data_IF_250198475252
#
_entry.id   IF_250198475252
#
_cell.length_a   1.000
_cell.length_b   1.000
_cell.length_c   1.000
_cell.angle_alpha   90.00
_cell.angle_beta   90.00
_cell.angle_gamma   90.00
#
_symmetry.space_group_name_H-M   'P 1'
#
loop_
_entity.id
_entity.type
_entity.pdbx_description
1 polymer ?
#
# COMPACT_ATOMS: atom_id res chain seq x y z
N UNK A 1 -1.29 15.15 7.94
CA UNK A 1 -1.33 13.89 6.91
C UNK A 1 -1.45 14.62 5.68
N UNK A 2 -0.69 14.13 4.33
CA UNK A 2 -0.23 14.99 3.45
C UNK A 2 -0.57 13.14 2.41
N UNK A 3 -1.40 13.39 1.34
CA UNK A 3 -2.27 12.16 0.77
C UNK A 3 -1.56 12.90 -0.56
N UNK A 4 -0.79 11.56 -1.55
CA UNK A 4 -0.61 11.11 -2.48
C UNK A 4 -1.19 10.72 -3.32
N UNK A 5 -2.26 10.86 -4.11
CA UNK A 5 -3.04 10.03 -5.19
C UNK A 5 -2.49 9.79 -6.54
N UNK A 6 -2.38 8.46 -6.90
CA UNK A 6 -1.52 7.86 -8.09
C UNK A 6 -2.47 8.18 -9.04
N UNK A 7 -3.89 8.60 -9.15
CA UNK A 7 -4.44 9.68 -10.11
C UNK A 7 -4.31 10.95 -10.29
N UNK A 8 -4.07 11.20 -11.34
CA UNK A 8 -3.81 12.62 -11.60
C UNK A 8 -4.64 13.92 -11.72
N UNK A 9 -6.35 13.43 -11.80
CA UNK A 9 -7.27 14.08 -11.74
C UNK A 9 -8.11 14.57 -10.42
N UNK A 10 -7.47 14.18 -9.32
CA UNK A 10 -8.12 14.71 -8.24
C UNK A 10 -7.48 15.80 -7.18
N UNK A 11 -8.05 16.93 -6.90
CA UNK A 11 -7.66 18.02 -6.68
C UNK A 11 -6.68 18.28 -5.55
N UNK A 12 -5.74 17.37 -4.75
CA UNK A 12 -5.23 16.98 -3.49
C UNK A 12 -4.35 17.00 -3.99
N UNK A 13 -3.73 18.83 -4.34
CA UNK A 13 -2.25 18.74 -4.24
C UNK A 13 -1.05 18.77 -4.08
N UNK A 14 -1.10 16.89 -4.56
CA UNK A 14 0.52 16.06 -4.95
C UNK A 14 0.03 15.23 -5.98
N UNK A 15 0.32 15.69 -7.22
CA UNK A 15 0.58 14.38 -8.07
C UNK A 15 2.17 13.68 -8.31
N UNK A 16 1.58 12.27 -8.50
CA UNK A 16 2.88 10.86 -8.06
C UNK A 16 3.41 11.85 -9.52
N UNK A 17 4.61 12.53 -9.71
CA UNK A 17 4.99 12.68 -10.68
C UNK A 17 6.15 11.41 -11.73
N UNK A 18 5.93 10.31 -11.94
CA UNK A 18 6.51 9.75 -12.92
C UNK A 18 8.00 10.24 -13.52
N UNK A 19 8.75 10.13 -13.33
CA UNK A 19 10.40 9.81 -14.37
C UNK A 19 10.44 10.19 -15.43
N UNK A 20 9.33 10.27 -16.10
CA UNK A 20 8.93 10.84 -17.83
C UNK A 20 9.74 12.77 -17.84
N UNK A 21 10.40 13.00 -18.16
CA UNK A 21 10.69 14.19 -18.60
C UNK A 21 9.93 14.63 -19.04
N UNK A 22 9.02 14.59 -19.89
CA UNK A 22 7.78 15.28 -20.27
C UNK A 22 6.36 15.78 -19.46
N UNK A 23 6.33 14.91 -17.89
CA UNK A 23 5.44 15.00 -17.13
C UNK A 23 6.33 14.94 -15.89
N UNK A 24 7.45 15.86 -15.93
CA UNK A 24 8.05 16.58 -14.45
C UNK A 24 6.72 17.38 -14.06
N UNK A 25 6.24 17.14 -12.93
CA UNK A 25 5.44 17.80 -11.91
C UNK A 25 6.36 18.90 -11.14
N UNK A 26 6.60 20.25 -11.77
CA UNK A 26 8.18 20.81 -10.20
C UNK A 26 7.06 21.15 -9.36
N UNK A 27 8.29 20.48 -8.13
CA UNK A 27 7.45 20.70 -6.48
C UNK A 27 6.82 19.35 -6.54
N UNK A 28 6.86 18.41 -6.82
CA UNK A 28 6.13 17.23 -6.55
C UNK A 28 6.95 16.43 -5.69
N UNK A 29 6.63 16.44 -4.00
CA UNK A 29 7.45 15.62 -2.98
C UNK A 29 7.42 14.09 -2.60
N UNK A 30 6.46 13.72 -4.15
CA UNK A 30 7.01 11.89 -4.41
C UNK A 30 6.90 12.04 -5.58
N UNK A 31 7.96 11.06 -5.98
CA UNK A 31 7.87 10.59 -7.23
C UNK A 31 7.52 8.92 -7.54
N UNK A 32 7.06 8.78 -8.69
CA UNK A 32 7.14 7.44 -8.97
C UNK A 32 8.15 7.02 -9.53
N UNK A 33 9.38 6.15 -9.53
CA UNK A 33 10.17 5.41 -10.15
C UNK A 33 9.57 3.75 -11.08
N UNK A 34 9.66 3.90 -12.23
CA UNK A 34 9.09 2.93 -12.72
C UNK A 34 9.93 1.67 -13.48
N UNK A 35 9.21 0.51 -13.30
CA UNK A 35 10.59 -0.56 -13.61
C UNK A 35 11.48 -0.33 -14.79
N UNK A 36 12.29 -0.78 -14.51
CA UNK A 36 13.54 -0.31 -15.76
C UNK A 36 14.20 0.92 -15.63
N UNK A 37 13.12 2.07 -15.04
CA UNK A 37 14.20 3.66 -15.33
C UNK A 37 15.13 3.73 -14.34
N UNK A 38 16.07 5.01 -14.55
CA UNK A 38 16.94 5.11 -13.56
C UNK A 38 16.79 6.57 -13.32
N UNK A 39 16.67 6.93 -12.11
CA UNK A 39 17.41 8.09 -11.16
C UNK A 39 18.40 8.85 -11.92
N UNK A 40 17.90 10.74 -12.68
CA UNK A 40 18.56 11.24 -13.19
C UNK A 40 19.85 11.53 -11.78
N UNK A 41 21.16 11.66 -12.48
CA UNK A 41 21.98 11.91 -11.49
C UNK A 41 22.00 13.37 -10.53
N UNK A 42 21.73 14.37 -11.48
CA UNK A 42 21.12 15.61 -11.04
C UNK A 42 20.07 15.58 -9.72
N UNK A 43 19.32 14.54 -9.89
CA UNK A 43 17.69 14.87 -9.29
C UNK A 43 18.07 15.21 -7.49
N UNK A 44 17.47 16.15 -7.43
CA UNK A 44 17.26 16.83 -6.10
C UNK A 44 15.89 16.80 -5.71
N UNK A 45 14.88 16.00 -6.44
CA UNK A 45 13.35 16.40 -6.06
C UNK A 45 13.32 15.83 -4.56
N UNK A 46 11.78 15.48 -4.45
CA UNK A 46 11.48 14.79 -3.32
C UNK A 46 11.53 13.25 -2.94
N UNK A 47 10.67 12.40 -2.28
CA UNK A 47 10.94 11.05 -1.81
C UNK A 47 11.07 10.28 -3.39
N UNK A 48 11.30 9.72 -3.68
CA UNK A 48 11.29 8.33 -4.65
C UNK A 48 10.77 7.16 -4.19
N UNK A 49 9.48 6.95 -5.09
CA UNK A 49 8.81 5.61 -4.74
C UNK A 49 8.76 4.48 -5.93
N UNK A 50 9.21 2.97 -5.76
CA UNK A 50 9.57 1.76 -6.61
C UNK A 50 8.94 0.76 -6.02
N UNK A 51 7.93 0.17 -6.93
CA UNK A 51 7.65 -1.22 -6.45
C UNK A 51 8.89 -2.26 -6.84
N UNK A 52 10.12 -1.68 -7.59
CA UNK A 52 10.42 -2.46 -8.53
C UNK A 52 11.65 -3.25 -7.43
N UNK A 53 11.45 -4.50 -7.89
CA UNK A 53 12.51 -5.04 -6.61
C UNK A 53 14.10 -4.65 -7.02
N UNK A 54 15.21 -4.78 -6.35
CA UNK A 54 16.40 -4.53 -6.26
C UNK A 54 17.09 -3.36 -6.99
N UNK A 55 16.44 -2.14 -6.69
CA UNK A 55 16.70 -0.90 -7.12
C UNK A 55 17.85 -0.44 -5.51
N UNK A 56 18.91 -0.67 -6.06
CA UNK A 56 19.44 -0.20 -4.95
C UNK A 56 19.99 1.88 -4.58
N UNK A 57 19.50 2.44 -5.06
CA UNK A 57 19.75 3.77 -4.91
C UNK A 57 18.84 4.47 -3.55
N UNK A 58 20.16 5.19 -2.86
CA UNK A 58 19.74 5.49 -1.23
C UNK A 58 18.97 6.93 -1.61
N UNK A 59 18.27 6.91 -2.65
CA UNK A 59 17.24 8.23 -2.69
C UNK A 59 15.93 7.33 -2.37
N UNK A 60 15.44 6.63 -2.98
CA UNK A 60 14.26 5.55 -2.84
C UNK A 60 14.05 5.43 -1.26
N UNK A 61 12.65 5.35 -1.14
CA UNK A 61 12.26 4.89 -0.28
C UNK A 61 12.18 3.08 0.21
N UNK A 62 13.13 2.80 1.33
CA UNK A 62 12.86 1.72 1.56
C UNK A 62 11.83 1.21 2.55
N UNK A 63 11.75 -0.27 1.76
CA UNK A 63 10.44 -1.36 2.67
C UNK A 63 10.72 -1.52 4.15
N UNK A 64 9.99 -0.68 4.86
CA UNK A 64 10.13 -0.88 6.53
C UNK A 64 10.68 -2.06 6.93
N UNK A 65 10.30 -3.13 5.90
CA UNK A 65 10.89 -4.49 7.13
C UNK A 65 12.12 -4.52 7.13
N UNK A 66 12.67 -4.00 6.07
CA UNK A 66 14.48 -4.23 5.24
C UNK A 66 14.94 -3.24 5.44
N UNK A 67 14.56 -1.98 5.65
CA UNK A 67 15.31 -0.61 5.79
C UNK A 67 16.03 -0.69 6.91
N UNK A 68 17.63 -0.21 6.37
CA UNK A 68 18.60 0.50 6.95
C UNK A 68 18.13 1.17 8.18
N UNK A 69 18.26 1.67 9.68
CA UNK A 69 18.40 2.02 10.67
C UNK A 69 18.22 3.48 9.88
N UNK A 70 19.25 4.05 9.20
CA UNK A 70 19.73 5.57 8.75
C UNK A 70 19.15 5.55 7.60
N UNK A 71 18.05 5.05 7.04
CA UNK A 71 17.40 5.34 5.76
C UNK A 71 16.46 6.60 5.54
N UNK A 72 16.34 7.41 4.85
CA UNK A 72 16.10 8.43 4.51
C UNK A 72 14.88 8.50 4.45
N UNK A 73 13.88 7.64 4.18
CA UNK A 73 12.58 7.39 3.99
C UNK A 73 12.49 5.73 4.12
N UNK A 74 11.60 5.44 5.14
CA UNK A 74 10.59 4.13 4.66
C UNK A 74 9.17 3.97 3.98
N UNK A 75 8.88 3.31 3.56
CA UNK A 75 7.79 2.80 3.20
C UNK A 75 7.24 1.39 3.54
N UNK A 76 5.72 1.44 3.85
CA UNK A 76 4.98 0.31 4.43
C UNK A 76 3.54 0.66 3.60
N UNK A 77 3.26 -0.75 3.29
CA UNK A 77 1.86 -0.72 2.75
C UNK A 77 0.38 -1.36 3.85
N UNK A 78 -0.67 -1.09 3.57
CA UNK A 78 -1.99 -1.22 4.08
C UNK A 78 -2.42 -2.54 3.94
N UNK A 79 -1.75 -3.61 3.33
CA UNK A 79 -2.16 -4.41 3.00
C UNK A 79 -2.09 -5.58 3.88
N UNK A 80 -2.53 -5.76 5.35
CA UNK A 80 -2.01 -6.39 6.39
C UNK A 80 -3.33 -7.64 6.35
N UNK A 81 -2.83 -8.92 6.44
CA UNK A 81 -3.60 -10.08 6.54
C UNK A 81 -3.59 -10.38 8.14
N UNK A 82 -3.29 -10.39 8.92
CA UNK A 82 -3.18 -10.41 10.07
C UNK A 82 -3.01 -9.62 11.35
N UNK A 83 -3.23 -9.41 12.59
CA UNK A 83 -3.62 -8.79 13.59
C UNK A 83 -4.30 -7.37 13.49
N UNK A 84 -4.22 -6.21 13.71
CA UNK A 84 -4.74 -5.13 13.31
C UNK A 84 -4.02 -3.88 12.64
N UNK A 85 -4.62 -3.47 11.73
CA UNK A 85 -3.82 -2.67 11.25
C UNK A 85 -3.58 -1.25 11.83
N UNK A 86 -3.92 -0.30 12.72
CA UNK A 86 -3.85 -0.38 13.85
C UNK A 86 -2.50 0.11 14.77
N UNK A 87 -2.59 -1.44 15.09
CA UNK A 87 -1.44 -1.99 16.07
C UNK A 87 0.02 -1.89 14.91
N UNK A 88 -0.07 -2.31 13.38
CA UNK A 88 0.66 -2.23 13.07
C UNK A 88 1.37 -1.04 12.31
N UNK A 89 0.65 0.40 11.81
CA UNK A 89 0.30 1.60 11.88
C UNK A 89 1.62 1.79 13.41
N UNK A 90 0.99 1.58 14.25
CA UNK A 90 1.24 2.25 15.54
C UNK A 90 2.65 2.15 15.55
N UNK A 91 3.04 0.50 15.53
CA UNK A 91 4.51 -0.04 15.24
C UNK A 91 5.06 0.74 14.56
N UNK A 92 5.03 0.74 13.39
CA UNK A 92 6.06 1.24 12.40
C UNK A 92 6.11 2.91 12.60
N UNK A 93 5.47 3.63 12.98
CA UNK A 93 5.17 4.81 13.52
C UNK A 93 5.79 5.53 14.72
N UNK A 94 6.52 4.29 15.53
CA UNK A 94 7.34 4.32 16.92
C UNK A 94 8.58 3.93 16.40
N UNK A 95 8.59 3.52 15.37
CA UNK A 95 10.05 3.15 15.27
C UNK A 95 10.59 3.94 14.10
N UNK A 96 9.80 4.88 13.22
CA UNK A 96 10.31 5.39 12.02
C UNK A 96 9.79 6.74 11.73
N UNK A 97 9.17 7.17 12.67
CA UNK A 97 8.63 8.28 13.14
C UNK A 97 7.95 8.83 11.53
N UNK A 98 8.60 10.42 11.47
CA UNK A 98 8.39 10.98 10.50
C UNK A 98 8.88 10.71 8.91
N UNK A 99 9.99 9.94 9.08
CA UNK A 99 9.97 9.15 7.89
C UNK A 99 8.85 7.74 7.21
N UNK A 100 8.11 7.90 7.75
CA UNK A 100 7.18 6.88 7.78
C UNK A 100 6.34 7.36 6.14
N UNK A 101 6.23 6.85 5.39
CA UNK A 101 5.49 6.90 4.26
C UNK A 101 4.33 5.72 3.98
N UNK A 102 2.95 5.71 4.11
CA UNK A 102 2.42 4.56 4.48
C UNK A 102 1.30 4.64 2.80
N UNK A 103 1.86 3.50 1.77
CA UNK A 103 1.38 2.90 0.61
C UNK A 103 0.25 2.73 0.67
N UNK A 104 -0.84 3.13 0.75
CA UNK A 104 -3.08 3.10 0.51
C UNK A 104 -2.62 2.52 -0.61
N UNK A 105 -2.29 0.49 -0.32
CA UNK A 105 -2.44 -0.06 -1.72
C UNK A 105 -3.61 -1.29 -1.08
N UNK A 106 -4.52 -0.97 -1.98
CA UNK A 106 -6.16 -2.07 -2.54
C UNK A 106 -5.54 -3.77 -2.00
N UNK A 107 -6.30 -3.92 -0.77
CA UNK A 107 -6.09 -5.54 -0.68
C UNK A 107 -6.96 -6.35 -1.51
N UNK A 108 -6.58 -7.64 -2.32
CA UNK A 108 -7.09 -7.89 -3.20
C UNK A 108 -6.40 -9.63 -3.24
N UNK A 109 -6.50 -10.69 -2.39
CA UNK A 109 -5.38 -11.86 -2.29
C UNK A 109 -6.50 -12.66 -1.27
N UNK A 110 -5.96 -13.56 -1.66
CA UNK A 110 -6.45 -15.11 -0.93
C UNK A 110 -5.31 -16.02 -0.22
N UNK A 111 -5.63 -16.36 0.71
CA UNK A 111 -4.94 -17.08 1.50
C UNK A 111 -5.55 -18.47 2.19
N UNK A 112 -4.31 -19.24 2.20
CA UNK A 112 -5.13 -21.32 2.73
C UNK A 112 -5.70 -20.57 4.21
N UNK A 113 -6.06 -21.70 5.12
CA UNK A 113 -6.45 -21.69 6.37
C UNK A 113 -6.48 -23.12 6.37
N UNK A 114 -5.54 -23.07 7.62
CA UNK A 114 -4.71 -22.09 8.31
C UNK A 114 -3.41 -21.43 7.49
N UNK A 115 -2.83 -20.23 7.67
CA UNK A 115 -1.94 -19.77 6.81
C UNK A 115 -0.59 -19.32 7.70
N UNK A 116 0.10 -20.58 7.93
CA UNK A 116 1.32 -20.50 8.32
C UNK A 116 2.67 -19.64 8.31
N UNK A 117 2.61 -19.01 7.22
CA UNK A 117 3.37 -18.36 6.22
C UNK A 117 2.88 -17.02 5.91
N UNK A 118 2.04 -16.41 6.66
CA UNK A 118 0.89 -15.22 6.22
C UNK A 118 1.21 -14.78 4.72
N UNK A 119 1.60 -15.75 3.66
CA UNK A 119 1.79 -15.18 2.47
C UNK A 119 0.44 -15.47 2.03
N UNK A 120 -0.43 -14.92 1.17
CA UNK A 120 -1.19 -15.12 0.25
C UNK A 120 -0.92 -15.00 -1.37
N UNK A 121 -2.25 -15.22 -1.98
CA UNK A 121 -1.99 -15.10 -3.59
C UNK A 121 -2.94 -13.89 -4.06
N UNK A 122 -2.16 -12.87 -5.05
CA UNK A 122 -2.96 -11.82 -5.52
C UNK A 122 -3.67 -12.30 -6.81
N UNK A 123 -5.35 -11.97 -5.88
CA UNK A 123 -6.28 -12.43 -7.15
C UNK A 123 -6.38 -11.33 -8.34
N UNK A 124 -7.06 -11.70 -10.18
CA UNK A 124 -7.38 -10.92 -10.81
C UNK A 124 -8.92 -10.20 -10.72
N UNK A 125 -8.92 -9.24 -10.92
CA UNK A 125 -10.25 -8.98 -11.31
C UNK A 125 -11.51 -9.18 -11.37
N UNK A 126 -11.20 -10.40 -12.40
CA UNK A 126 -12.53 -11.22 -12.99
C UNK A 126 -12.51 -12.56 -11.79
N UNK A 127 -11.61 -12.86 -11.11
CA UNK A 127 -11.60 -13.98 -10.01
C UNK A 127 -12.22 -13.87 -9.23
N UNK A 128 -11.78 -12.37 -8.51
CA UNK A 128 -12.49 -11.69 -7.40
C UNK A 128 -13.61 -12.00 -7.11
N UNK A 129 -14.27 -11.10 -8.94
CA UNK A 129 -15.66 -10.75 -9.01
C UNK A 129 -16.65 -11.80 -8.78
N UNK A 130 -15.49 -13.25 -9.52
CA UNK A 130 -16.39 -14.57 -9.38
C UNK A 130 -16.72 -14.70 -7.81
N UNK A 131 -15.91 -14.64 -7.06
CA UNK A 131 -15.82 -15.07 -5.79
C UNK A 131 -16.87 -14.22 -5.18
N UNK A 132 -16.96 -12.88 -5.28
CA UNK A 132 -17.70 -11.85 -4.52
C UNK A 132 -19.24 -12.07 -5.49
N UNK A 133 -19.87 -12.77 -6.39
CA UNK A 133 -21.19 -12.95 -6.69
C UNK A 133 -21.34 -14.79 -6.41
N UNK A 134 -20.69 -15.52 -5.33
CA UNK A 134 -21.10 -16.56 -5.12
C UNK A 134 -20.64 -16.73 -3.36
N UNK A 135 -20.05 -16.12 -2.56
CA UNK A 135 -19.84 -15.70 -1.51
C UNK A 135 -20.26 -14.92 -0.72
N UNK A 136 -20.93 -14.64 0.39
CA UNK A 136 -21.10 -13.60 1.01
C UNK A 136 -19.83 -13.24 1.70
N UNK A 137 -19.84 -11.20 2.04
CA UNK A 137 -18.37 -10.60 2.38
C UNK A 137 -18.93 -10.37 4.02
N UNK A 138 -18.00 -10.52 4.52
CA UNK A 138 -17.98 -9.70 6.03
C UNK A 138 -16.87 -8.68 6.10
N UNK A 139 -17.00 -8.07 7.11
CA UNK A 139 -16.15 -6.91 7.48
C UNK A 139 -15.27 -6.95 8.21
N UNK A 140 -13.90 -6.90 8.55
CA UNK A 140 -13.41 -7.44 9.69
C UNK A 140 -12.93 -5.45 10.03
N UNK A 141 -13.17 -5.45 11.21
CA UNK A 141 -12.82 -3.90 11.90
C UNK A 141 -11.08 -3.98 12.51
N UNK A 142 -10.38 -4.71 12.58
CA UNK A 142 -9.42 -5.20 12.91
C UNK A 142 -8.67 -4.84 11.58
N UNK A 143 -8.24 -5.36 10.63
CA UNK A 143 -8.04 -4.85 9.46
C UNK A 143 -8.22 -3.73 8.43
N UNK A 144 -9.47 -3.76 8.86
CA UNK A 144 -10.15 -2.54 8.26
C UNK A 144 -10.31 -2.91 6.85
N UNK A 145 -10.93 -4.19 6.04
CA UNK A 145 -11.17 -4.91 5.03
C UNK A 145 -12.08 -5.15 4.91
N UNK A 146 -12.90 -6.18 3.81
CA UNK A 146 -13.58 -7.14 3.93
C UNK A 146 -12.54 -8.58 3.72
N UNK A 147 -13.74 -9.76 3.87
CA UNK A 147 -13.56 -11.14 3.66
C UNK A 147 -14.47 -11.77 3.32
N UNK A 148 -14.61 -12.74 2.56
CA UNK A 148 -15.18 -14.22 2.09
C UNK A 148 -14.45 -15.41 2.87
N UNK A 149 -15.41 -16.35 3.09
CA UNK A 149 -14.59 -17.63 3.81
C UNK A 149 -15.44 -18.67 2.50
N UNK A 150 -14.36 -19.38 1.85
CA UNK A 150 -14.72 -20.31 0.63
C UNK A 150 -14.15 -21.57 0.87
N UNK A 151 -14.56 -22.56 0.26
CA UNK A 151 -13.99 -24.06 0.12
C UNK A 151 -13.72 -24.02 -1.87
N UNK A 152 -12.07 -24.11 -1.97
CA UNK A 152 -11.55 -24.08 -3.16
C UNK A 152 -12.05 -25.45 -4.06
N UNK A 153 -11.46 -25.75 -5.41
CA UNK A 153 -12.08 -26.80 -6.18
C UNK A 153 -11.52 -28.13 -5.63
N UNK A 154 -10.74 -28.34 -4.55
CA UNK A 154 -9.63 -29.54 -3.56
C UNK A 154 -10.78 -29.76 -2.77
N UNK A 155 -11.61 -28.74 -2.35
CA UNK A 155 -12.29 -28.57 -1.14
C UNK A 155 -11.59 -28.02 0.30
N UNK A 156 -10.68 -27.47 0.38
CA UNK A 156 -9.84 -26.68 0.87
C UNK A 156 -10.12 -25.24 1.19
N UNK A 157 -10.10 -24.73 2.78
CA UNK A 157 -10.81 -23.61 2.86
C UNK A 157 -9.80 -22.50 2.86
N UNK A 158 -10.54 -21.67 2.45
CA UNK A 158 -9.68 -20.26 1.85
C UNK A 158 -10.57 -19.12 3.15
N UNK A 159 -9.80 -17.92 2.94
CA UNK A 159 -10.17 -16.76 2.79
C UNK A 159 -9.95 -15.75 1.67
N UNK A 160 -10.47 -15.21 1.28
CA UNK A 160 -10.12 -14.17 0.51
C UNK A 160 -10.46 -12.55 1.26
N UNK A 161 -9.21 -11.81 1.41
CA UNK A 161 -9.37 -10.53 1.84
C UNK A 161 -9.33 -9.37 0.99
N UNK A 162 -10.28 -8.58 0.88
CA UNK A 162 -10.33 -7.89 -0.27
C UNK A 162 -10.46 -5.89 0.17
N UNK A 163 -10.53 -5.08 0.06
CA UNK A 163 -10.79 -3.80 -0.21
C UNK A 163 -11.91 -3.07 -0.60
N UNK A 164 -12.67 -2.39 -0.23
CA UNK A 164 -13.58 -1.77 -1.17
C UNK A 164 -13.46 -0.09 -1.14
N UNK A 165 -13.55 1.01 -1.67
CA UNK A 165 -13.54 2.37 -1.85
C UNK A 165 -14.08 2.80 -0.49
N UNK A 166 -14.94 1.70 0.09
CA UNK A 166 -15.23 2.17 1.53
C UNK A 166 -14.32 1.98 2.38
N UNK A 167 -13.41 0.74 2.12
CA UNK A 167 -12.94 0.20 3.41
C UNK A 167 -11.53 0.99 3.43
N UNK A 168 -11.25 1.63 2.26
CA UNK A 168 -10.17 2.20 1.76
C UNK A 168 -10.35 3.75 2.98
N UNK A 169 -10.92 4.63 2.27
CA UNK A 169 -11.68 5.45 3.14
C UNK A 169 -11.80 5.76 4.70
N UNK A 170 -11.90 3.86 5.07
CA UNK A 170 -11.77 3.71 6.37
C UNK A 170 -10.45 3.82 6.97
N UNK A 171 -9.58 2.53 6.43
CA UNK A 171 -8.26 3.15 6.56
C UNK A 171 -7.10 4.17 6.30
N UNK A 172 -7.71 5.02 5.67
CA UNK A 172 -7.30 6.70 5.63
C UNK A 172 -8.03 7.14 6.97
N UNK A 173 -9.30 6.94 7.63
CA UNK A 173 -9.80 7.69 8.81
C UNK A 173 -9.45 7.33 10.10
N UNK A 174 -8.84 5.91 10.00
CA UNK A 174 -8.07 5.24 11.07
C UNK A 174 -6.47 5.50 11.11
N UNK A 175 -5.99 6.01 10.04
CA UNK A 175 -4.55 6.54 10.19
C UNK A 175 -4.61 8.08 10.49
N UNK A 176 -5.55 8.96 10.08
CA UNK A 176 -4.80 9.99 10.36
C UNK A 176 -5.08 10.26 11.78
N UNK A 177 -5.67 9.74 13.01
CA UNK A 177 -5.47 10.62 14.23
C UNK A 177 -4.21 9.82 14.86
N UNK A 178 -3.64 9.21 14.02
CA UNK A 178 -2.32 8.33 14.61
C UNK A 178 -1.14 9.08 14.24
N UNK A 179 -1.29 10.50 14.16
CA UNK A 179 -0.07 11.34 13.58
C UNK A 179 0.86 10.65 12.17
N UNK A 180 0.31 9.97 11.29
CA UNK A 180 0.74 9.95 9.84
C UNK A 180 1.27 11.29 9.22
N UNK A 181 2.00 11.60 8.72
CA UNK A 181 2.69 12.76 8.59
C UNK A 181 2.14 12.54 6.37
N UNK A 182 2.43 11.48 6.07
CA UNK A 182 2.41 10.99 4.83
C UNK A 182 1.86 9.52 4.49
N UNK A 183 1.02 9.88 3.47
CA UNK A 183 0.02 8.50 2.69
C UNK A 183 0.04 9.04 1.25
N UNK A 184 0.08 7.35 0.62
CA UNK A 184 0.10 7.91 -0.81
C UNK A 184 -0.60 6.73 -1.56
N UNK A 185 -0.56 6.15 -2.44
CA UNK A 185 -1.04 5.59 -3.25
C UNK A 185 -2.65 5.54 -3.90
N UNK A 186 -3.51 4.57 -4.04
CA UNK A 186 -4.99 4.33 -4.56
C UNK A 186 -6.11 5.28 -3.70
N UNK A 187 -6.32 6.28 -3.68
CA UNK A 187 -6.66 7.25 -2.30
C UNK A 187 -8.58 7.31 -3.43
N UNK A 188 -9.50 6.89 -3.01
CA UNK A 188 -11.01 6.70 -3.20
C UNK A 188 -11.61 8.13 -3.34
#
# INVERSE_FOLDING_TARGET
MILYPFQPDLPFGYSVAGFDEEKKTPGAELYLLPPGAQIPAEFTGGAIFSEAPGCADARLLQPAQSAAPDAAGVWADTQVSGGSLEGYARALLARWGERLWMYLRPLCMRFPVPCPTGVGEALGPDEARALLSQYPSHYSPDLVCRYSFYLDAAGQPRVFLFDTPETCRQKLALLRPLGLQQVFGWIP
#
